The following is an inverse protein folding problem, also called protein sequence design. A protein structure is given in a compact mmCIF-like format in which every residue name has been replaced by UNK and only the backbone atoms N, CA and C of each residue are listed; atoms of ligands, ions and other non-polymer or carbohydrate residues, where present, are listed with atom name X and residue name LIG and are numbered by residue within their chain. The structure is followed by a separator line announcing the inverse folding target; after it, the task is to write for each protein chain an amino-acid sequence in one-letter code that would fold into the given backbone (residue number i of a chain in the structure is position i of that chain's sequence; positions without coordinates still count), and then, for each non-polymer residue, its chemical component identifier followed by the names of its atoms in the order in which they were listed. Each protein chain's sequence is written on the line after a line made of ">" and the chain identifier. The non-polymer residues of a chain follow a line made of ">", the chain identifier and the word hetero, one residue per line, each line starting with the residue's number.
data_IF_984435612253
#
_entry.id   IF_984435612253
#
_cell.length_a   1.000
_cell.length_b   1.000
_cell.length_c   1.000
_cell.angle_alpha   90.00
_cell.angle_beta   90.00
_cell.angle_gamma   90.00
#
_symmetry.space_group_name_H-M   'P 1'
#
loop_
_entity.id
_entity.type
_entity.pdbx_description
1 polymer ?
#
# COMPACT_ATOMS: atom_id res chain seq x y z
N UNK A 1 -2.85 -11.53 6.62
CA UNK A 1 -1.65 -11.52 6.31
C UNK A 1 -0.85 -12.92 6.31
N UNK A 2 0.16 -12.62 5.62
CA UNK A 2 1.03 -13.85 5.03
C UNK A 2 2.00 -13.26 4.57
N UNK A 3 3.47 -13.22 5.14
CA UNK A 3 4.39 -12.97 4.46
C UNK A 3 4.68 -13.83 3.13
N UNK A 4 5.30 -12.48 2.29
CA UNK A 4 5.21 -13.66 0.74
C UNK A 4 4.01 -13.92 -0.16
N UNK A 5 3.00 -13.71 0.46
CA UNK A 5 1.91 -13.73 0.31
C UNK A 5 1.36 -12.73 -0.85
N UNK A 6 0.76 -12.77 -1.94
CA UNK A 6 0.27 -11.75 -2.93
C UNK A 6 -1.02 -11.88 -3.39
N UNK A 7 -2.09 -12.84 -2.98
CA UNK A 7 -3.13 -13.18 -2.96
C UNK A 7 -3.74 -14.67 -3.65
N UNK A 8 -5.16 -14.17 -4.38
CA UNK A 8 -6.09 -13.79 -3.93
C UNK A 8 -6.55 -14.41 -2.20
N UNK A 9 -6.24 -15.32 -1.82
CA UNK A 9 -6.37 -15.82 -0.26
C UNK A 9 -5.86 -15.21 0.60
N UNK A 10 -4.65 -14.85 0.83
CA UNK A 10 -3.75 -14.23 1.36
C UNK A 10 -2.55 -12.96 1.33
N UNK A 11 -2.16 -12.25 1.79
CA UNK A 11 -1.30 -11.06 1.47
C UNK A 11 -0.31 -10.75 2.35
N UNK A 12 0.54 -10.35 2.34
CA UNK A 12 1.39 -9.57 3.24
C UNK A 12 1.64 -7.71 2.50
N UNK A 13 2.03 -7.08 2.98
CA UNK A 13 1.84 -5.53 2.61
C UNK A 13 2.00 -5.10 1.24
N UNK A 14 3.00 -5.61 0.78
CA UNK A 14 3.49 -5.08 -0.60
C UNK A 14 2.59 -6.05 -1.69
N UNK A 15 1.93 -6.95 -0.96
CA UNK A 15 1.12 -8.36 -2.09
C UNK A 15 0.24 -7.75 -2.35
N UNK A 16 -0.50 -7.16 -1.05
CA UNK A 16 -2.23 -6.42 -1.23
C UNK A 16 -1.62 -5.45 -2.02
N UNK A 17 -0.84 -4.68 -2.05
CA UNK A 17 -0.86 -3.25 -3.10
C UNK A 17 -0.63 -3.49 -4.67
N UNK A 18 0.53 -4.67 -4.68
CA UNK A 18 0.37 -5.33 -6.01
C UNK A 18 -0.80 -6.13 -6.84
N UNK A 19 -1.25 -6.95 -6.07
CA UNK A 19 -2.28 -7.18 -6.33
C UNK A 19 -3.89 -6.57 -6.50
N UNK A 20 -3.99 -5.34 -6.07
CA UNK A 20 -5.04 -4.02 -5.99
C UNK A 20 -4.83 -3.58 -7.27
N UNK A 21 -3.78 -3.69 -7.88
CA UNK A 21 -3.00 -2.55 -8.87
C UNK A 21 -3.01 -3.26 -9.92
N UNK A 22 -3.02 -4.58 -10.03
CA UNK A 22 -2.83 -5.75 -11.39
C UNK A 22 -4.23 -5.95 -11.53
N UNK A 23 -5.20 -5.58 -10.95
CA UNK A 23 -6.39 -5.87 -11.10
C UNK A 23 -7.19 -4.27 -11.74
N UNK A 24 -6.13 -3.52 -11.94
CA UNK A 24 -6.38 -2.32 -12.72
C UNK A 24 -5.28 -2.09 -13.76
N UNK A 25 -4.92 -3.22 -14.62
CA UNK A 25 -3.72 -3.24 -15.45
C UNK A 25 -2.64 -2.82 -15.49
N UNK A 26 -2.23 -2.34 -14.27
CA UNK A 26 -0.86 -1.62 -13.34
C UNK A 26 0.03 -2.61 -13.04
N UNK A 27 1.06 -2.73 -13.76
CA UNK A 27 2.46 -3.85 -13.14
C UNK A 27 2.89 -3.21 -11.60
N UNK A 28 3.44 -3.71 -10.65
CA UNK A 28 4.03 -3.18 -9.99
C UNK A 28 4.94 -3.57 -9.11
N UNK A 29 6.35 -3.45 -8.87
CA UNK A 29 7.79 -4.34 -8.34
C UNK A 29 6.64 -5.19 -6.91
N UNK A 30 7.64 -6.19 -6.46
CA UNK A 30 6.89 -7.27 -5.49
C UNK A 30 7.02 -6.48 -4.33
N UNK A 31 8.28 -5.28 -3.77
CA UNK A 31 8.76 -5.50 -2.07
C UNK A 31 8.08 -4.14 -2.11
N UNK A 32 7.66 -3.81 -1.02
CA UNK A 32 7.28 -2.22 -0.26
C UNK A 32 8.50 -1.21 -0.97
N UNK A 33 9.72 -1.41 -0.72
CA UNK A 33 11.27 0.06 -1.19
C UNK A 33 10.61 0.36 -2.52
N UNK A 34 10.74 -1.39 -3.56
CA UNK A 34 10.92 -1.14 -5.01
C UNK A 34 9.09 -0.21 -5.25
N UNK A 35 8.42 -0.62 -4.40
CA UNK A 35 6.76 0.16 -4.59
C UNK A 35 7.12 1.65 -4.36
N UNK A 36 7.63 1.81 -3.28
CA UNK A 36 8.30 3.32 -3.08
C UNK A 36 8.34 4.23 -4.34
N UNK A 37 9.07 3.45 -5.17
CA UNK A 37 10.02 4.59 -6.10
C UNK A 37 9.18 4.12 -7.51
N UNK A 38 7.77 3.35 -7.70
CA UNK A 38 7.32 2.99 -8.36
C UNK A 38 6.27 3.91 -9.42
N UNK A 39 6.22 5.39 -9.08
CA UNK A 39 5.51 6.53 -9.10
C UNK A 39 6.02 7.62 -8.81
N UNK A 40 5.25 8.64 -8.66
CA UNK A 40 5.58 10.14 -8.01
C UNK A 40 5.49 10.06 -6.46
N UNK A 41 6.55 10.56 -5.93
CA UNK A 41 6.01 10.63 -4.20
C UNK A 41 5.68 12.04 -4.27
N UNK A 42 4.47 11.92 -3.46
CA UNK A 42 3.55 13.23 -3.04
C UNK A 42 3.38 13.32 -1.85
N UNK A 43 3.04 14.85 -1.07
CA UNK A 43 2.72 14.85 0.19
C UNK A 43 1.30 14.36 0.97
N UNK A 44 1.00 14.76 1.77
CA UNK A 44 0.11 14.48 2.28
C UNK A 44 -1.61 15.19 1.90
N UNK A 45 -1.23 16.43 1.64
CA UNK A 45 -1.91 17.31 1.14
C UNK A 45 -2.68 17.25 -0.01
N UNK A 46 -1.47 16.57 -1.18
CA UNK A 46 -2.18 15.89 -2.26
C UNK A 46 -2.14 14.44 -2.10
N UNK A 47 -2.35 13.92 -1.32
CA UNK A 47 -2.96 12.62 -1.81
C UNK A 47 -4.10 12.31 -2.17
N UNK A 48 -4.35 11.56 -2.56
CA UNK A 48 -5.80 11.28 -3.32
C UNK A 48 -6.16 9.52 -2.48
N UNK A 49 -7.01 8.96 -2.90
CA UNK A 49 -7.46 7.79 -2.81
C UNK A 49 -6.91 7.15 -3.86
N UNK A 50 -6.31 5.64 -3.69
CA UNK A 50 -6.34 4.99 -4.59
C UNK A 50 -4.27 5.16 -4.29
N UNK A 51 -3.60 5.92 -4.07
CA UNK A 51 -2.52 6.88 -3.64
C UNK A 51 -1.35 5.69 -2.39
N UNK A 52 -0.48 5.06 -2.88
CA UNK A 52 0.62 4.56 -2.16
C UNK A 52 0.51 4.82 -1.12
N UNK A 53 0.30 4.54 0.50
CA UNK A 53 0.84 5.12 1.86
C UNK A 53 2.35 4.17 2.04
N UNK A 54 3.31 4.78 1.99
CA UNK A 54 4.80 4.56 1.78
C UNK A 54 5.42 4.88 3.42
N UNK A 55 6.09 3.66 3.93
CA UNK A 55 6.34 3.95 5.13
C UNK A 55 7.84 3.37 5.31
N UNK A 56 8.21 2.84 3.94
CA UNK A 56 9.44 2.34 3.65
C UNK A 56 9.61 0.80 4.03
N UNK A 57 9.66 -0.14 4.97
CA UNK A 57 9.36 -1.38 5.32
C UNK A 57 8.11 -1.74 4.92
N UNK A 58 7.01 -0.99 5.00
CA UNK A 58 5.63 -1.54 5.23
C UNK A 58 4.86 -0.30 3.59
N UNK A 59 3.81 -0.98 3.18
CA UNK A 59 3.07 -0.08 2.85
C UNK A 59 1.68 -0.37 2.62
N UNK A 60 0.99 0.67 2.64
CA UNK A 60 -0.68 0.38 2.13
C UNK A 60 -1.32 1.26 1.22
N UNK A 61 -2.71 1.17 0.87
CA UNK A 61 -3.31 2.03 -0.11
C UNK A 61 -4.27 2.60 0.44
N UNK A 62 -4.27 4.37 0.37
CA UNK A 62 -4.49 5.49 0.76
C UNK A 62 -6.40 5.45 0.55
N UNK A 63 -7.05 5.45 1.30
CA UNK A 63 -8.41 5.65 1.73
C UNK A 63 -9.10 6.68 1.26
N UNK A 64 -8.31 8.09 1.38
CA UNK A 64 -8.65 9.15 1.62
C UNK A 64 -9.02 9.34 3.12
N UNK A 65 -9.24 10.63 3.65
CA UNK A 65 -9.63 11.42 5.07
C UNK A 65 -8.25 10.86 6.43
N UNK A 66 -7.20 10.41 5.67
CA UNK A 66 -6.37 10.10 7.13
C UNK A 66 -5.90 8.71 7.22
N UNK A 67 -6.71 7.89 6.59
CA UNK A 67 -7.07 6.08 6.32
C UNK A 67 -6.42 5.70 5.30
N UNK A 68 -6.40 4.18 5.76
CA UNK A 68 -5.38 3.09 4.62
C UNK A 68 -6.16 1.47 4.65
N UNK A 69 -5.96 0.86 3.34
CA UNK A 69 -6.18 -0.29 3.66
C UNK A 69 -4.89 -0.88 3.55
N UNK A 70 -4.65 -1.63 4.83
CA UNK A 70 -3.20 -2.38 4.40
C UNK A 70 -3.44 -4.03 5.24
N UNK A 71 -2.33 -4.34 4.76
CA UNK A 71 -1.43 -6.25 5.08
C UNK A 71 -1.10 -6.13 6.32
N UNK A 72 -1.47 -5.52 7.80
CA UNK A 72 -1.04 -5.54 8.21
C UNK A 72 0.56 -6.14 9.18
N UNK A 73 -0.24 -7.26 9.99
CA UNK A 73 0.26 -8.51 10.47
C UNK A 73 -0.40 -9.89 10.28
N UNK A 74 0.04 -10.87 10.85
CA UNK A 74 -0.74 -12.12 11.19
C UNK A 74 -1.67 -12.22 11.79
N UNK A 75 -1.77 -10.94 12.70
CA UNK A 75 -3.06 -11.06 13.75
C UNK A 75 -4.11 -10.17 13.41
N UNK A 76 -3.29 -9.29 12.80
CA UNK A 76 -5.02 -7.93 12.16
C UNK A 76 -5.10 -8.39 10.28
N UNK A 77 -4.13 -9.22 9.73
CA UNK A 77 -4.74 -9.29 8.56
C UNK A 77 -4.79 -8.11 7.80
N UNK A 78 -5.72 -8.09 6.83
CA UNK A 78 -6.31 -6.61 5.61
C UNK A 78 -6.85 -6.12 6.90
N UNK A 79 -6.70 -4.95 6.73
CA UNK A 79 -7.91 -3.98 7.62
C UNK A 79 -7.68 -2.14 6.91
N UNK A 80 -8.81 -2.48 7.14
CA UNK A 80 -9.14 -0.97 6.27
C UNK A 80 -8.74 0.34 8.08
N UNK A 81 -7.75 0.95 8.30
CA UNK A 81 -7.79 1.70 9.11
C UNK A 81 -7.07 2.76 9.23
N UNK A 82 -6.86 3.94 10.06
CA UNK A 82 -6.37 4.95 10.32
C UNK A 82 -5.06 4.92 10.19
N UNK A 83 -4.12 5.75 9.80
CA UNK A 83 -2.56 6.05 8.89
C UNK A 83 -2.40 5.94 10.66
N UNK A 84 -1.11 5.15 11.51
CA UNK A 84 -1.42 4.87 12.51
C UNK A 84 -0.03 5.48 12.80
N UNK A 85 0.96 5.87 11.77
CA UNK A 85 2.30 6.47 12.25
C UNK A 85 2.23 7.29 10.88
N UNK A 86 3.13 8.56 10.97
CA UNK A 86 3.63 9.31 9.77
C UNK A 86 5.01 8.46 8.53
N UNK A 87 3.71 8.68 7.22
CA UNK A 87 4.48 7.90 6.41
C UNK A 87 5.66 8.81 5.71
N UNK A 88 6.80 8.31 4.96
CA UNK A 88 7.69 8.71 4.32
C UNK A 88 6.94 9.60 2.93
N UNK A 89 5.64 8.90 2.61
CA UNK A 89 5.07 9.81 1.62
C UNK A 89 4.04 8.69 1.02
N UNK A 90 3.38 9.61 -0.34
CA UNK A 90 2.54 9.13 -0.60
C UNK A 90 2.91 8.84 -1.90
N UNK A 91 2.76 7.73 -2.79
CA UNK A 91 3.16 7.11 -4.24
C UNK A 91 2.09 7.60 -4.82
N UNK A 92 2.02 8.25 -5.82
CA UNK A 92 1.12 7.95 -6.59
C UNK A 92 0.85 7.62 -8.53
N UNK A 93 0.86 6.09 -8.39
CA UNK A 93 1.33 5.09 -10.13
C UNK A 93 0.15 5.58 -11.08
N UNK A 94 0.39 6.19 -11.86
CA UNK A 94 -0.82 6.49 -12.84
C UNK A 94 -0.01 5.78 -14.42
#
# INVERSE_FOLDING_TARGET
>A
YVMGASGPDAFDCSGLVQYVYSQLGISLPRTSYAQGSAGTLVSAAEAQPGDIVYFGGHVGIYAGDGKMIDAGNESTGVVYRDIYQTPIGFVRVS
#
